data_IF_198197581540
#
_entry.id   IF_198197581540
#
_cell.length_a   1.000
_cell.length_b   1.000
_cell.length_c   1.000
_cell.angle_alpha   90.00
_cell.angle_beta   90.00
_cell.angle_gamma   90.00
#
_symmetry.space_group_name_H-M   'P 1'
#
loop_
_entity.id
_entity.type
_entity.pdbx_description
1 polymer ?
#
# COMPACT_ATOMS: atom_id res chain seq x y z
N UNK A 1 -8.87 -12.33 -15.80
CA UNK A 1 -9.64 -12.58 -14.50
C UNK A 1 -10.44 -13.78 -14.19
N UNK A 2 -10.88 -14.70 -15.37
CA UNK A 2 -11.39 -15.93 -14.53
C UNK A 2 -10.62 -17.03 -14.20
N UNK A 3 -9.17 -16.78 -14.84
CA UNK A 3 -7.69 -18.18 -14.38
C UNK A 3 -7.33 -18.13 -13.14
N UNK A 4 -7.68 -17.28 -11.81
CA UNK A 4 -7.19 -17.21 -10.64
C UNK A 4 -8.23 -17.75 -9.54
N UNK A 5 -9.80 -17.96 -10.21
CA UNK A 5 -10.78 -18.14 -9.08
C UNK A 5 -10.40 -19.49 -8.08
N UNK A 6 -9.87 -20.47 -9.33
CA UNK A 6 -9.43 -22.00 -8.07
C UNK A 6 -8.89 -21.85 -6.78
N UNK A 7 -7.72 -20.58 -6.78
CA UNK A 7 -6.82 -20.16 -5.59
C UNK A 7 -6.84 -19.62 -4.87
N UNK A 8 -8.21 -18.73 -5.21
CA UNK A 8 -9.25 -17.70 -4.22
C UNK A 8 -10.23 -18.77 -3.44
N UNK A 9 -10.53 -20.13 -3.73
CA UNK A 9 -11.30 -20.92 -3.31
C UNK A 9 -10.46 -22.02 -2.36
N UNK A 10 -9.02 -21.74 -2.51
CA UNK A 10 -8.42 -22.70 -1.24
C UNK A 10 -8.04 -21.88 -0.19
N UNK A 11 -8.18 -20.49 -0.06
CA UNK A 11 -8.09 -20.04 1.38
C UNK A 11 -9.22 -20.50 1.87
N UNK A 12 -9.29 -20.86 3.32
CA UNK A 12 -10.66 -21.72 4.08
C UNK A 12 -11.61 -20.36 3.65
N UNK A 13 -12.77 -20.55 3.58
CA UNK A 13 -14.05 -19.52 3.59
C UNK A 13 -14.01 -19.34 4.79
N UNK A 14 -14.40 -18.41 4.73
CA UNK A 14 -15.18 -17.31 5.65
C UNK A 14 -16.48 -18.58 5.73
N UNK A 15 -16.81 -19.15 6.95
CA UNK A 15 -17.72 -20.18 7.76
C UNK A 15 -19.55 -19.37 7.43
N UNK A 16 -19.25 -18.44 6.20
CA UNK A 16 -20.63 -17.61 6.28
C UNK A 16 -22.28 -18.65 5.78
N UNK A 17 -22.80 -18.91 6.27
CA UNK A 17 -23.75 -19.63 5.44
C UNK A 17 -24.73 -18.40 4.26
N UNK A 18 -24.66 -17.54 4.50
CA UNK A 18 -24.54 -16.68 3.19
C UNK A 18 -23.44 -15.53 2.76
N UNK A 19 -23.38 -15.17 1.59
CA UNK A 19 -22.56 -14.05 1.50
C UNK A 19 -23.23 -12.46 2.70
N UNK A 20 -22.50 -11.85 3.31
CA UNK A 20 -22.36 -10.84 3.98
C UNK A 20 -23.18 -9.72 3.16
N UNK A 21 -23.68 -8.93 3.98
CA UNK A 21 -24.65 -7.49 3.00
C UNK A 21 -23.00 -6.62 3.20
N UNK A 22 -23.35 -5.70 2.46
CA UNK A 22 -22.39 -4.99 2.24
C UNK A 22 -22.14 -3.73 3.59
N UNK A 23 -23.24 -3.33 4.39
CA UNK A 23 -23.23 -3.37 6.05
C UNK A 23 -22.27 -4.03 6.26
N UNK A 24 -22.12 -5.35 6.19
CA UNK A 24 -21.19 -5.81 7.31
C UNK A 24 -19.54 -5.97 7.06
N UNK A 25 -19.39 -6.21 5.63
CA UNK A 25 -18.39 -5.70 5.12
C UNK A 25 -17.61 -4.39 5.24
N UNK A 26 -18.32 -3.34 5.27
CA UNK A 26 -17.89 -2.03 5.17
C UNK A 26 -17.59 -1.84 6.81
N UNK A 27 -18.60 -2.45 8.00
CA UNK A 27 -18.07 -2.31 9.26
C UNK A 27 -17.03 -3.59 10.10
N UNK A 28 -17.09 -4.36 9.49
CA UNK A 28 -15.60 -5.01 9.31
C UNK A 28 -14.26 -4.54 9.21
N UNK A 29 -14.40 -3.90 8.17
CA UNK A 29 -13.17 -3.33 7.17
C UNK A 29 -12.95 -1.70 8.21
N UNK A 30 -13.70 -1.29 8.70
CA UNK A 30 -13.89 -0.42 9.59
C UNK A 30 -13.39 -0.38 10.94
N UNK A 31 -13.34 -1.44 11.44
CA UNK A 31 -13.02 -1.48 12.16
C UNK A 31 -11.53 -2.63 12.99
N UNK A 32 -10.72 -2.72 11.22
CA UNK A 32 -9.37 -3.23 11.41
C UNK A 32 -8.19 -2.09 11.75
N UNK A 33 -7.29 -2.14 12.10
CA UNK A 33 -6.27 -1.31 12.64
C UNK A 33 -5.37 -0.92 11.16
N UNK A 34 -5.26 -0.14 10.04
CA UNK A 34 -4.85 0.40 9.16
C UNK A 34 -3.43 -0.11 9.36
N UNK A 35 -2.95 0.07 10.35
CA UNK A 35 -1.42 -0.45 10.10
C UNK A 35 -1.30 -1.86 10.37
N UNK A 36 -2.09 -2.75 11.01
CA UNK A 36 -2.35 -4.26 11.32
C UNK A 36 -2.60 -4.77 9.32
N UNK A 37 -3.99 -4.03 8.55
CA UNK A 37 -3.76 -4.54 7.20
C UNK A 37 -2.44 -4.17 6.14
N UNK A 38 -1.69 -3.05 6.43
CA UNK A 38 -0.83 -2.68 5.85
C UNK A 38 0.54 -3.98 5.73
N UNK A 39 0.98 -4.29 7.16
CA UNK A 39 1.61 -5.51 7.97
C UNK A 39 1.37 -6.79 6.73
N UNK A 40 0.29 -7.17 7.13
CA UNK A 40 -0.36 -8.56 6.37
C UNK A 40 -0.61 -8.63 4.95
N UNK A 41 -0.67 -7.02 4.25
CA UNK A 41 -0.40 -6.78 3.14
C UNK A 41 0.76 -6.89 2.29
N UNK A 42 2.23 -6.80 2.82
CA UNK A 42 3.40 -6.40 3.14
C UNK A 42 4.10 -8.20 2.82
N UNK A 43 3.58 -8.63 3.78
CA UNK A 43 3.82 -9.92 4.08
C UNK A 43 3.56 -10.81 2.96
N UNK A 44 2.35 -10.13 2.33
CA UNK A 44 1.64 -11.58 1.32
C UNK A 44 2.65 -10.90 -0.10
N UNK A 45 2.88 -9.82 -0.27
CA UNK A 45 3.44 -9.20 -1.53
C UNK A 45 4.99 -9.97 -1.30
N UNK A 46 5.50 -10.13 -0.45
CA UNK A 46 6.82 -10.74 -0.05
C UNK A 46 6.61 -12.04 -0.52
N UNK A 47 5.86 -12.88 -0.04
CA UNK A 47 5.81 -14.22 -0.50
C UNK A 47 5.26 -14.08 -2.39
N UNK A 48 4.78 -13.29 -2.65
CA UNK A 48 4.73 -12.86 -4.04
C UNK A 48 5.89 -12.67 -5.13
N UNK A 49 6.60 -11.56 -4.46
CA UNK A 49 7.56 -11.14 -4.88
C UNK A 49 8.93 -12.09 -5.26
N UNK A 50 9.09 -13.11 -4.38
CA UNK A 50 10.11 -14.12 -4.79
C UNK A 50 11.42 -13.37 -4.01
N UNK A 51 12.59 -13.96 -4.48
CA UNK A 51 13.55 -12.99 -4.23
C UNK A 51 13.73 -11.71 -4.99
N UNK A 52 14.18 -10.44 -3.75
CA UNK A 52 14.63 -9.16 -3.83
C UNK A 52 15.66 -8.89 -5.23
N UNK A 53 16.55 -10.44 -5.17
CA UNK A 53 17.58 -9.92 -6.61
C UNK A 53 16.99 -9.41 -7.87
N UNK A 54 16.02 -9.92 -7.73
CA UNK A 54 14.98 -10.63 -9.33
C UNK A 54 14.29 -9.05 -9.61
N UNK A 55 14.23 -7.76 -8.82
CA UNK A 55 14.00 -6.81 -9.17
C UNK A 55 14.77 -5.85 -9.81
N UNK A 56 14.32 -5.70 -10.95
CA UNK A 56 14.62 -4.70 -11.73
C UNK A 56 14.53 -2.38 -11.64
N UNK A 57 13.30 -2.75 -10.87
CA UNK A 57 12.77 -1.26 -10.92
C UNK A 57 11.41 -1.53 -10.25
N UNK A 58 11.44 0.04 -8.91
CA UNK A 58 10.45 -0.36 -8.69
C UNK A 58 10.06 1.50 -8.52
N UNK A 59 8.45 1.33 -8.81
CA UNK A 59 7.81 2.73 -8.98
C UNK A 59 7.34 3.28 -7.60
N UNK A 60 7.34 4.76 -7.11
CA UNK A 60 6.90 5.30 -6.13
C UNK A 60 5.66 6.11 -6.50
N UNK A 61 4.51 5.85 -6.10
CA UNK A 61 3.60 6.51 -6.56
C UNK A 61 2.66 7.11 -5.55
N UNK A 62 2.72 8.52 -5.66
CA UNK A 62 1.59 9.32 -4.49
C UNK A 62 0.57 9.50 -4.71
N UNK A 63 -0.61 9.13 -4.15
CA UNK A 63 -2.16 9.41 -4.60
C UNK A 63 -2.63 9.69 -3.18
N UNK A 64 -2.98 11.57 -3.56
CA UNK A 64 -4.13 12.05 -2.86
C UNK A 64 -5.18 11.61 -1.92
N UNK A 65 -5.66 11.29 -1.78
CA UNK A 65 -7.08 10.87 -1.45
C UNK A 65 -8.23 12.31 -1.16
N UNK A 66 -8.44 12.91 -2.21
CA UNK A 66 -9.20 13.93 -2.68
C UNK A 66 -11.01 13.99 -1.53
N UNK A 67 -11.35 12.93 -1.25
CA UNK A 67 -12.14 12.57 -0.53
C UNK A 67 -12.71 11.94 0.84
N UNK A 68 -11.37 11.83 1.10
CA UNK A 68 -11.15 11.16 2.58
C UNK A 68 -11.85 12.56 3.50
N UNK A 69 -12.06 13.39 3.15
CA UNK A 69 -12.21 14.45 4.05
C UNK A 69 -13.43 14.28 5.09
N UNK A 70 -12.73 14.32 6.66
CA UNK A 70 -13.96 14.23 7.63
C UNK A 70 -14.25 15.22 7.72
N UNK A 71 -14.94 16.06 7.03
CA UNK A 71 -15.34 17.83 7.94
C UNK A 71 -15.46 18.14 9.08
N UNK A 72 -16.03 16.99 9.61
CA UNK A 72 -15.91 17.23 11.31
C UNK A 72 -14.52 17.65 12.09
N UNK A 73 -13.54 16.76 11.51
CA UNK A 73 -11.76 16.92 12.36
C UNK A 73 -11.07 17.48 11.41
N UNK A 74 -11.04 18.72 10.80
CA UNK A 74 -9.93 19.54 9.68
C UNK A 74 -8.62 18.56 9.45
N UNK A 75 -9.16 17.45 9.44
CA UNK A 75 -7.86 16.67 9.03
C UNK A 75 -7.50 16.79 7.76
N UNK A 76 -6.20 17.09 7.52
CA UNK A 76 -5.40 17.33 6.12
C UNK A 76 -6.00 16.45 5.71
N UNK A 77 -5.56 16.49 4.05
CA UNK A 77 -5.92 15.67 2.87
C UNK A 77 -4.80 14.44 3.15
N UNK A 78 -5.14 13.03 3.23
CA UNK A 78 -4.16 11.74 3.33
C UNK A 78 -4.06 11.68 2.11
N UNK A 79 -2.43 11.36 2.04
CA UNK A 79 -2.11 11.02 0.76
C UNK A 79 -1.17 9.61 1.03
N UNK A 80 -1.35 8.89 0.04
CA UNK A 80 -0.62 7.28 0.26
C UNK A 80 0.19 7.16 -1.03
N UNK A 81 1.35 6.86 -0.48
CA UNK A 81 2.44 6.54 -0.90
C UNK A 81 2.65 5.00 -1.30
N UNK A 82 2.74 4.63 -2.22
CA UNK A 82 2.89 2.62 -2.40
C UNK A 82 4.47 3.07 -3.55
N UNK A 83 4.95 1.80 -3.07
CA UNK A 83 5.91 1.34 -3.48
C UNK A 83 5.34 -0.37 -4.42
N UNK A 84 5.32 0.18 -6.22
CA UNK A 84 5.03 -1.25 -7.19
C UNK A 84 6.51 -1.56 -8.09
N UNK A 85 6.54 -2.67 -7.86
CA UNK A 85 7.44 -3.38 -9.06
C UNK A 85 7.16 -3.55 -10.55
N UNK A 86 7.68 -2.99 -11.53
CA UNK A 86 7.70 -2.48 -12.91
C UNK A 86 7.47 -3.93 -13.42
N UNK A 87 7.67 -4.84 -12.94
CA UNK A 87 7.44 -6.12 -13.74
C UNK A 87 6.62 -6.75 -13.33
N UNK A 88 5.84 -6.83 -12.21
CA UNK A 88 5.16 -7.80 -11.60
C UNK A 88 3.54 -7.42 -11.36
N UNK A 89 3.57 -5.99 -11.49
CA UNK A 89 2.30 -4.88 -10.76
C UNK A 89 2.23 -5.29 -9.35
N UNK A 90 2.84 -5.52 -8.70
CA UNK A 90 2.57 -5.88 -7.36
C UNK A 90 2.84 -4.63 -6.39
N UNK A 91 2.12 -4.32 -5.50
CA UNK A 91 2.43 -3.33 -4.33
C UNK A 91 3.38 -4.14 -3.57
N UNK A 92 4.21 -3.51 -3.35
CA UNK A 92 4.96 -4.02 -2.08
C UNK A 92 5.36 -3.54 -0.51
N UNK A 93 4.56 -2.31 -0.42
CA UNK A 93 4.57 -1.57 0.43
C UNK A 93 3.23 0.01 0.32
N UNK A 94 3.31 0.43 1.54
CA UNK A 94 2.55 1.69 1.51
C UNK A 94 2.80 2.37 2.90
N UNK A 95 2.66 3.95 2.68
CA UNK A 95 2.80 4.68 3.39
C UNK A 95 1.88 5.84 3.88
N UNK A 96 0.84 5.55 4.96
CA UNK A 96 0.31 7.19 4.69
C UNK A 96 0.58 7.98 5.55
N UNK A 97 0.63 9.09 4.35
CA UNK A 97 1.26 10.49 4.66
C UNK A 97 0.39 11.65 4.93
N UNK A 98 0.33 12.80 5.94
CA UNK A 98 -0.73 13.34 6.65
C UNK A 98 -1.24 12.70 8.13
N UNK A 99 -1.46 11.83 8.11
CA UNK A 99 -1.80 11.02 9.51
C UNK A 99 -0.77 11.92 11.36
N UNK A 100 0.37 12.28 11.03
CA UNK A 100 0.67 12.21 11.90
C UNK A 100 1.80 13.83 12.29
N UNK A 101 1.36 14.46 11.10
CA UNK A 101 1.68 16.18 10.91
C UNK A 101 2.34 16.03 9.53
N UNK A 102 3.10 17.14 9.32
CA UNK A 102 3.58 17.75 8.24
C UNK A 102 4.80 16.75 7.41
N UNK A 103 4.37 15.57 7.46
CA UNK A 103 5.69 14.59 6.62
C UNK A 103 5.44 15.11 5.04
N UNK A 104 6.31 14.75 5.02
CA UNK A 104 6.22 15.26 3.21
C UNK A 104 6.73 14.16 2.33
N UNK A 105 6.68 14.01 0.74
CA UNK A 105 6.68 12.45 0.39
C UNK A 105 7.92 12.15 -0.35
N UNK A 106 8.86 13.27 0.49
CA UNK A 106 10.43 13.09 -0.14
C UNK A 106 10.95 11.81 1.41
N UNK A 107 10.64 12.22 2.52
CA UNK A 107 10.99 11.36 4.11
C UNK A 107 10.24 9.78 3.94
N UNK A 108 8.96 10.11 3.40
CA UNK A 108 7.72 8.76 3.42
C UNK A 108 8.57 7.83 2.31
N UNK A 109 8.83 8.44 1.11
CA UNK A 109 9.69 7.56 0.01
C UNK A 109 11.26 6.80 1.07
N UNK A 110 11.60 7.68 1.74
CA UNK A 110 13.22 7.47 1.97
C UNK A 110 12.88 6.05 2.91
N UNK A 111 11.62 6.67 4.47
CA UNK A 111 11.75 5.25 5.20
C UNK A 111 10.72 4.55 4.32
N UNK A 112 10.02 4.32 3.59
CA UNK A 112 9.18 3.14 2.96
C UNK A 112 10.42 2.02 2.14
N UNK A 113 11.60 2.60 1.21
CA UNK A 113 12.62 2.26 0.16
C UNK A 113 13.54 1.54 1.58
N UNK A 114 13.64 2.09 2.74
CA UNK A 114 14.64 1.58 3.84
C UNK A 114 13.77 0.08 4.78
N UNK A 115 12.43 -0.06 4.51
CA UNK A 115 11.84 -0.98 5.72
C UNK A 115 11.48 -2.12 4.69
N UNK A 116 11.18 -1.64 3.36
CA UNK A 116 11.16 -2.57 2.69
C UNK A 116 12.72 -3.85 2.27
N UNK A 117 13.83 -3.02 2.56
CA UNK A 117 15.14 -3.47 2.00
C UNK A 117 15.50 -3.13 0.72
N UNK A 118 14.93 -2.10 0.30
CA UNK A 118 15.02 -1.71 -1.61
C UNK A 118 16.20 -0.83 -1.65
N UNK A 119 17.17 -0.46 -0.78
CA UNK A 119 18.47 -0.37 -1.34
C UNK A 119 19.47 -0.43 -2.51
N UNK A 120 19.78 0.73 -3.21
CA UNK A 120 20.61 -0.21 -4.66
C UNK A 120 20.13 -0.32 -5.71
N UNK A 121 18.30 -0.19 -5.73
CA UNK A 121 17.39 -0.31 -6.68
C UNK A 121 17.43 0.86 -7.19
N UNK A 122 16.88 0.46 -8.90
CA UNK A 122 16.64 1.79 -9.85
C UNK A 122 15.20 2.21 -9.56
N UNK A 123 14.65 3.55 -8.76
CA UNK A 123 13.63 3.92 -8.49
C UNK A 123 13.06 4.81 -9.29
N UNK A 124 11.95 4.94 -10.15
CA UNK A 124 11.27 5.70 -10.82
C UNK A 124 9.97 6.54 -9.85
N UNK A 125 10.03 7.83 -9.42
CA UNK A 125 9.16 8.78 -8.76
C UNK A 125 9.02 10.02 -9.58
N UNK A 126 7.86 10.13 -9.41
CA UNK A 126 7.47 11.93 -10.14
C UNK A 126 8.98 12.69 -9.78
N UNK A 127 8.70 13.30 -10.86
CA UNK A 127 9.91 14.52 -11.01
C UNK A 127 9.56 15.90 -10.03
N UNK A 128 8.76 15.85 -9.52
CA UNK A 128 8.70 16.42 -7.82
C UNK A 128 9.56 16.15 -6.79
N UNK A 129 10.14 14.59 -6.86
CA UNK A 129 10.76 14.24 -5.81
C UNK A 129 12.26 14.86 -6.30
N UNK A 130 12.69 14.99 -7.05
CA UNK A 130 14.04 15.24 -7.73
C UNK A 130 14.32 16.68 -7.09
N UNK A 131 14.48 16.95 -5.53
CA UNK A 131 14.98 17.71 -4.95
C UNK A 131 16.84 18.13 -4.85
N UNK A 132 17.29 18.99 -5.27
CA UNK A 132 18.83 18.52 -5.34
C UNK A 132 19.63 19.12 -4.13
N UNK A 133 19.18 19.78 -2.79
CA UNK A 133 18.91 19.58 -1.99
C UNK A 133 18.39 19.13 -0.66
N UNK A 134 18.42 18.37 -0.04
CA UNK A 134 17.43 17.70 1.24
C UNK A 134 18.68 17.33 2.42
#
# INVERSE_FOLDING_TARGET
IAARLPQLYALRRPRWKQAPAHTAIRYTLQGLDPADVERAFRDHAAVLAGSPADRTSIALDGKTWRGGFDRFQDQKALQILSALTTDRTLILGHVLIGAAGKSHEIPAAQQLIHELGLTGRLFTLDALHCQKNG
#
